data_IF_550088646231
#
_entry.id   IF_550088646231
#
_cell.length_a   1.000
_cell.length_b   1.000
_cell.length_c   1.000
_cell.angle_alpha   90.00
_cell.angle_beta   90.00
_cell.angle_gamma   90.00
#
_symmetry.space_group_name_H-M   'P 1'
#
loop_
_entity.id
_entity.type
_entity.pdbx_description
1 polymer ?
#
# COMPACT_ATOMS: atom_id res chain seq x y z
N UNK A 1 -10.68 -3.60 -12.51
CA UNK A 1 -8.81 -3.40 -12.19
C UNK A 1 -8.96 -2.06 -11.61
N UNK A 2 -8.81 -0.59 -11.90
CA UNK A 2 -8.62 0.43 -11.15
C UNK A 2 -9.43 0.69 -9.92
N UNK A 3 -10.71 0.60 -9.53
CA UNK A 3 -11.67 0.64 -9.27
C UNK A 3 -11.06 -0.53 -7.91
N UNK A 4 -10.30 -1.37 -8.45
CA UNK A 4 -10.01 -2.74 -7.10
C UNK A 4 -8.91 -2.53 -6.82
N UNK A 5 -8.44 -2.10 -7.37
CA UNK A 5 -6.82 -1.30 -6.94
C UNK A 5 -6.72 -0.21 -5.67
N UNK A 6 -7.78 0.47 -6.16
CA UNK A 6 -8.21 1.73 -5.22
C UNK A 6 -8.77 1.31 -4.07
N UNK A 7 -9.64 0.39 -4.01
CA UNK A 7 -10.18 -0.15 -2.51
C UNK A 7 -9.49 -1.23 -1.81
N UNK A 8 -8.39 -1.34 -2.47
CA UNK A 8 -7.00 -2.40 -1.82
C UNK A 8 -6.12 -0.90 -1.09
N UNK A 9 -5.77 0.10 -2.29
CA UNK A 9 -5.41 1.16 -1.28
C UNK A 9 -5.92 1.56 0.10
N UNK A 10 -7.33 1.68 -0.08
CA UNK A 10 -7.85 2.34 1.19
C UNK A 10 -7.78 1.17 2.29
N UNK A 11 -7.93 0.01 1.99
CA UNK A 11 -7.51 -0.97 2.89
C UNK A 11 -5.88 -1.08 3.28
N UNK A 12 -5.12 -0.83 2.78
CA UNK A 12 -3.48 -0.79 2.64
C UNK A 12 -3.50 0.76 3.95
N UNK A 13 -3.88 1.48 3.34
CA UNK A 13 -4.02 2.81 4.13
C UNK A 13 -4.32 2.65 5.81
N UNK A 14 -5.28 2.17 6.34
CA UNK A 14 -5.85 1.26 7.31
C UNK A 14 -4.65 1.03 8.18
N UNK A 15 -4.32 -0.45 7.32
CA UNK A 15 -3.45 -1.48 8.05
C UNK A 15 -1.81 -0.04 7.90
N UNK A 16 -1.77 0.12 7.29
CA UNK A 16 -0.45 1.20 7.88
C UNK A 16 -0.67 2.19 8.95
N UNK A 17 -1.57 2.96 8.88
CA UNK A 17 -2.17 3.47 9.95
C UNK A 17 -2.28 2.63 10.96
N UNK A 18 -2.65 1.96 11.59
CA UNK A 18 -3.05 0.77 12.21
C UNK A 18 -1.14 0.41 13.04
N UNK A 19 -0.58 0.05 11.99
CA UNK A 19 1.15 -0.18 11.99
C UNK A 19 1.60 1.11 12.76
N UNK A 20 1.72 2.17 12.26
CA UNK A 20 2.05 3.43 12.89
C UNK A 20 1.43 3.39 14.23
N UNK A 21 0.36 3.30 14.42
CA UNK A 21 -0.19 3.32 15.84
C UNK A 21 0.33 2.35 17.04
N UNK A 22 1.01 1.00 16.21
CA UNK A 22 1.54 0.41 16.96
C UNK A 22 2.40 0.62 17.97
N UNK A 23 2.87 1.39 16.94
CA UNK A 23 4.52 1.98 17.15
C UNK A 23 5.89 1.20 17.50
N UNK A 24 5.70 -0.23 16.72
CA UNK A 24 7.08 -0.78 16.32
C UNK A 24 6.40 -1.63 15.23
N UNK A 25 7.49 -1.89 14.02
CA UNK A 25 7.38 -2.40 12.90
C UNK A 25 7.13 -3.70 12.78
N UNK A 26 7.23 -4.77 14.11
CA UNK A 26 6.99 -5.90 14.25
C UNK A 26 5.49 -6.22 14.66
N UNK A 27 4.56 -5.51 14.46
CA UNK A 27 3.36 -5.51 14.03
C UNK A 27 2.94 -6.20 13.26
N UNK A 28 1.57 -7.19 14.09
CA UNK A 28 0.32 -8.07 12.65
C UNK A 28 0.30 -7.15 11.73
N UNK A 29 -0.17 -5.43 11.70
CA UNK A 29 -0.75 -4.82 10.96
C UNK A 29 0.42 -4.19 9.89
N UNK A 30 1.49 -4.56 10.35
CA UNK A 30 2.97 -3.96 9.43
C UNK A 30 3.33 -5.14 8.60
N UNK A 31 3.08 -6.61 8.80
CA UNK A 31 3.13 -7.36 8.07
C UNK A 31 1.74 -7.61 6.85
N UNK A 32 0.84 -7.36 7.49
CA UNK A 32 -0.38 -7.41 6.57
C UNK A 32 -0.31 -6.27 5.81
N UNK A 33 0.40 -5.11 6.20
CA UNK A 33 0.63 -3.82 5.33
C UNK A 33 1.30 -4.26 4.02
N UNK A 34 2.67 -4.49 4.42
CA UNK A 34 3.10 -5.13 3.55
C UNK A 34 3.04 -5.63 2.42
N UNK A 35 2.41 -6.97 2.91
CA UNK A 35 2.07 -8.20 2.24
C UNK A 35 0.78 -7.65 1.08
N UNK A 36 0.19 -6.33 1.44
CA UNK A 36 -1.19 -5.95 0.87
C UNK A 36 -0.46 -4.87 -0.28
N UNK A 37 0.47 -4.20 0.19
CA UNK A 37 1.20 -3.36 -0.38
C UNK A 37 2.15 -4.04 -1.91
N UNK A 38 2.30 -4.52 -1.85
CA UNK A 38 3.32 -5.84 -2.43
C UNK A 38 1.95 -6.19 -3.69
N UNK A 39 0.85 -6.94 -3.14
CA UNK A 39 -0.39 -7.48 -4.18
C UNK A 39 -0.75 -6.05 -4.59
N UNK A 40 -1.00 -4.96 -4.31
CA UNK A 40 -0.94 -4.20 -5.01
C UNK A 40 -0.51 -3.34 -6.30
N UNK A 41 1.15 -3.70 -5.76
CA UNK A 41 2.03 -3.38 -6.78
C UNK A 41 2.02 -3.72 -7.82
N UNK A 42 2.14 -5.21 -7.45
CA UNK A 42 1.95 -6.42 -8.79
C UNK A 42 0.40 -5.81 -9.27
N UNK A 43 -0.75 -5.54 -9.10
CA UNK A 43 -1.61 -5.37 -10.07
C UNK A 43 -1.65 -4.29 -10.77
N UNK A 44 -0.86 -2.97 -10.38
CA UNK A 44 -0.70 -1.49 -10.94
C UNK A 44 0.26 -1.68 -12.15
N UNK A 45 1.42 -2.66 -12.16
CA UNK A 45 2.22 -3.01 -13.00
C UNK A 45 1.77 -3.99 -14.22
N UNK A 46 0.29 -5.01 -13.61
CA UNK A 46 -0.25 -5.16 -14.74
C UNK A 46 -1.25 -3.89 -15.57
N UNK A 47 -1.55 -2.79 -15.12
CA UNK A 47 -2.29 -1.88 -15.81
C UNK A 47 -1.80 -1.63 -17.44
N UNK A 48 -2.58 -2.02 -18.06
CA UNK A 48 -2.39 -1.28 -19.32
C UNK A 48 -2.71 0.62 -19.48
N UNK A 49 -3.47 0.93 -18.39
CA UNK A 49 -3.18 2.29 -18.76
C UNK A 49 -2.36 2.84 -17.80
N UNK A 50 -1.13 3.39 -18.62
CA UNK A 50 0.09 3.99 -17.81
C UNK A 50 -0.42 5.43 -17.06
N UNK A 51 -1.47 6.11 -16.90
CA UNK A 51 -1.53 7.65 -16.41
C UNK A 51 -2.19 6.97 -14.96
N UNK A 52 -3.17 6.18 -15.52
CA UNK A 52 -3.46 5.44 -14.09
C UNK A 52 -2.76 4.71 -13.58
N UNK A 53 -1.96 3.98 -13.75
CA UNK A 53 -1.07 3.13 -13.43
C UNK A 53 -0.08 4.41 -12.54
N UNK A 54 0.75 4.70 -13.27
CA UNK A 54 1.37 6.25 -12.58
C UNK A 54 0.93 6.75 -11.09
N UNK A 55 -0.10 7.53 -11.43
CA UNK A 55 -1.18 7.81 -9.83
C UNK A 55 -1.10 7.29 -9.22
N UNK A 56 -1.64 5.79 -9.69
CA UNK A 56 -1.51 4.96 -8.23
C UNK A 56 -0.36 3.99 -8.04
N UNK A 57 0.47 4.17 -8.74
CA UNK A 57 2.31 4.16 -8.06
C UNK A 57 2.24 4.93 -6.93
N UNK A 58 1.79 6.52 -7.35
CA UNK A 58 2.31 7.89 -6.74
C UNK A 58 1.77 7.29 -4.81
N UNK A 59 0.38 6.92 -5.04
CA UNK A 59 -0.28 6.85 -3.94
C UNK A 59 0.27 5.69 -2.84
N UNK A 60 0.43 4.18 -3.54
CA UNK A 60 1.75 3.19 -3.43
C UNK A 60 2.62 3.57 -2.35
N UNK A 61 3.53 4.05 -2.96
CA UNK A 61 4.76 4.89 -2.72
C UNK A 61 4.30 5.84 -1.76
N UNK A 62 3.71 6.50 -1.78
CA UNK A 62 3.28 7.34 0.08
C UNK A 62 2.92 6.50 1.18
N UNK A 63 2.45 5.05 0.68
CA UNK A 63 2.18 3.95 2.16
C UNK A 63 3.57 3.55 2.18
N UNK A 64 4.22 3.05 1.49
CA UNK A 64 5.34 2.39 1.03
C UNK A 64 6.64 3.23 2.65
N UNK A 65 6.61 4.41 1.83
CA UNK A 65 7.30 5.29 2.68
C UNK A 65 7.05 5.47 4.49
N UNK A 66 5.88 5.76 4.51
CA UNK A 66 4.97 5.76 5.96
C UNK A 66 5.25 4.56 6.77
N UNK A 67 5.45 3.08 5.85
CA UNK A 67 5.96 2.19 7.08
C UNK A 67 7.61 1.84 6.88
N UNK A 68 8.40 2.45 5.85
CA UNK A 68 9.57 2.13 6.31
C UNK A 68 10.19 3.32 7.39
N UNK A 69 9.92 4.80 7.25
CA UNK A 69 9.80 5.21 8.51
C UNK A 69 9.51 4.42 9.92
N UNK A 70 8.70 3.59 10.43
CA UNK A 70 8.78 2.51 10.99
C UNK A 70 9.85 1.86 11.95
N UNK A 71 10.84 1.37 10.40
CA UNK A 71 12.19 0.16 10.71
C UNK A 71 13.44 1.02 11.10
#
# INVERSE_FOLDING_TARGET
MESEIRKLLDKAEKLVDKCVECGNSDCEECDDARELLNEIREKIDHLEDRKVARRLSTLLYGLEVKLEDLE
#
